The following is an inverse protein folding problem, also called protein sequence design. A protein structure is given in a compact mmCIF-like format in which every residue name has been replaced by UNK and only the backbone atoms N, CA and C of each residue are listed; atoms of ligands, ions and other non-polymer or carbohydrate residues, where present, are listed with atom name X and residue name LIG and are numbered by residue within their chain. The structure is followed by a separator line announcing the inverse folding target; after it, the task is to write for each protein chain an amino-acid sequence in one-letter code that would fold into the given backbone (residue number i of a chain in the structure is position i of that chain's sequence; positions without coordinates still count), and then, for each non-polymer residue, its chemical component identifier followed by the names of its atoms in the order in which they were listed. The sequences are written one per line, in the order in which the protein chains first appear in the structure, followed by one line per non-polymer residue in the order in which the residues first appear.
data_IF_932305462586
#
_entry.id   IF_932305462586
#
_cell.length_a   1.000
_cell.length_b   1.000
_cell.length_c   1.000
_cell.angle_alpha   90.00
_cell.angle_beta   90.00
_cell.angle_gamma   90.00
#
_symmetry.space_group_name_H-M   'P 1'
#
loop_
_entity.id
_entity.type
_entity.pdbx_description
1 polymer ?
#
# COMPACT_ATOMS: atom_id res chain seq x y z
N UNK A 1 -28.29 -11.05 3.05
CA UNK A 1 -27.01 -10.95 2.51
C UNK A 1 -26.30 -9.73 3.92
N UNK A 2 -26.05 -10.20 4.95
CA UNK A 2 -25.60 -9.41 5.94
C UNK A 2 -24.27 -8.12 4.96
N UNK A 3 -24.64 -6.92 4.91
CA UNK A 3 -23.47 -6.09 4.25
C UNK A 3 -22.19 -6.25 5.39
N UNK A 4 -21.30 -6.98 5.28
CA UNK A 4 -19.89 -6.71 5.87
C UNK A 4 -19.63 -5.07 6.06
N UNK A 5 -19.29 -5.04 7.30
CA UNK A 5 -18.58 -3.89 8.18
C UNK A 5 -17.55 -3.41 6.62
N UNK A 6 -17.45 -2.17 6.56
CA UNK A 6 -16.10 -1.46 5.74
C UNK A 6 -15.15 -0.99 6.67
N UNK A 7 -14.22 -1.57 6.22
CA UNK A 7 -13.21 -0.89 6.81
C UNK A 7 -12.29 0.79 6.33
N UNK A 8 -12.81 1.75 7.02
CA UNK A 8 -12.40 3.15 6.95
C UNK A 8 -11.22 4.03 7.52
N UNK A 9 -10.54 4.78 6.54
CA UNK A 9 -9.57 5.30 7.40
C UNK A 9 -9.94 6.74 6.57
N UNK A 10 -9.51 7.67 7.72
CA UNK A 10 -9.66 9.30 6.78
C UNK A 10 -7.80 9.95 6.91
N UNK A 11 -7.89 11.36 6.38
CA UNK A 11 -6.81 11.61 6.34
C UNK A 11 -7.04 13.06 5.97
N UNK A 12 -6.20 13.81 6.11
CA UNK A 12 -6.02 15.32 5.32
C UNK A 12 -4.18 15.50 5.10
N UNK A 13 -4.00 16.26 3.76
CA UNK A 13 -3.17 16.38 3.40
C UNK A 13 -2.68 18.12 3.00
N UNK A 14 -2.00 19.01 3.29
CA UNK A 14 -1.62 20.39 2.79
C UNK A 14 -1.34 20.31 1.25
N UNK A 15 -1.79 20.85 0.49
CA UNK A 15 -1.81 21.50 -0.62
C UNK A 15 -1.90 23.12 -1.04
N UNK A 16 -1.33 23.10 -1.72
CA UNK A 16 -1.26 24.72 -2.13
C UNK A 16 -2.61 24.96 -3.31
N UNK A 17 -2.56 23.81 -4.30
CA UNK A 17 -3.90 23.89 -5.64
C UNK A 17 -4.35 22.12 -5.32
N UNK A 18 -5.57 22.29 -4.68
CA UNK A 18 -5.89 21.01 -4.16
C UNK A 18 -6.63 20.15 -5.43
N UNK A 19 -7.05 21.42 -6.37
CA UNK A 19 -7.71 20.97 -7.24
C UNK A 19 -6.80 20.10 -8.31
N UNK A 20 -5.64 20.87 -8.73
CA UNK A 20 -5.19 20.59 -9.77
C UNK A 20 -4.25 19.32 -9.36
N UNK A 21 -3.93 19.07 -8.08
CA UNK A 21 -3.29 17.71 -7.34
C UNK A 21 -4.37 16.73 -7.52
N UNK A 22 -5.14 16.87 -7.18
CA UNK A 22 -6.16 15.67 -7.33
C UNK A 22 -6.57 15.22 -8.73
N UNK A 23 -6.84 16.35 -9.71
CA UNK A 23 -6.29 15.68 -10.99
C UNK A 23 -5.64 14.79 -11.96
N UNK A 24 -4.29 15.36 -11.15
CA UNK A 24 -3.07 14.68 -11.78
C UNK A 24 -2.75 13.40 -11.46
N UNK A 25 -3.39 13.21 -9.80
CA UNK A 25 -3.48 11.79 -8.98
C UNK A 25 -4.69 10.88 -9.79
N UNK A 26 -5.95 11.30 -10.19
CA UNK A 26 -6.89 10.57 -10.54
C UNK A 26 -6.59 10.69 -12.35
N UNK A 27 -5.71 10.98 -13.11
CA UNK A 27 -5.60 11.00 -14.14
C UNK A 27 -4.40 10.23 -14.24
N UNK A 28 -3.44 9.85 -13.52
CA UNK A 28 -2.37 8.60 -13.04
C UNK A 28 -2.97 7.44 -12.28
N UNK A 29 -3.94 7.61 -11.84
CA UNK A 29 -4.76 6.45 -11.16
C UNK A 29 -5.62 5.72 -12.89
N UNK A 30 -5.77 6.70 -13.41
CA UNK A 30 -6.40 5.83 -14.94
C UNK A 30 -5.83 5.48 -15.59
N UNK A 31 -4.64 5.71 -15.45
CA UNK A 31 -3.43 5.19 -16.67
C UNK A 31 -3.00 3.63 -15.71
N UNK A 32 -3.68 3.35 -14.61
CA UNK A 32 -3.48 2.04 -13.95
C UNK A 32 -4.49 1.13 -13.28
N UNK A 33 -5.59 1.14 -14.41
CA UNK A 33 -7.31 0.30 -14.25
C UNK A 33 -7.49 0.70 -13.13
N UNK A 34 -7.95 2.06 -12.79
CA UNK A 34 -8.84 2.50 -11.82
C UNK A 34 -9.57 2.88 -12.07
N UNK A 35 -10.95 2.94 -11.64
CA UNK A 35 -12.21 3.74 -12.16
C UNK A 35 -12.90 4.91 -11.79
N UNK A 36 -12.56 6.22 -12.31
CA UNK A 36 -12.80 7.34 -11.54
C UNK A 36 -14.12 7.51 -12.00
N UNK A 37 -14.61 8.35 -10.88
CA UNK A 37 -16.07 9.14 -10.79
C UNK A 37 -15.85 10.28 -10.16
N UNK A 38 -16.84 11.21 -10.24
CA UNK A 38 -16.55 12.71 -10.08
C UNK A 38 -18.01 12.81 -9.22
N UNK A 39 -18.02 13.15 -8.06
CA UNK A 39 -19.48 13.12 -7.34
C UNK A 39 -19.37 14.69 -6.30
N UNK A 40 -19.83 15.75 -7.35
CA UNK A 40 -19.74 17.28 -6.90
C UNK A 40 -18.22 17.41 -6.64
N UNK A 41 -18.07 17.49 -5.63
CA UNK A 41 -16.33 18.35 -5.41
C UNK A 41 -15.51 17.23 -5.28
N UNK A 42 -16.01 16.19 -4.93
CA UNK A 42 -15.45 14.44 -4.93
C UNK A 42 -15.27 13.76 -5.53
N UNK A 43 -13.69 13.13 -5.66
CA UNK A 43 -13.48 12.18 -7.02
C UNK A 43 -13.24 10.60 -6.12
N UNK A 44 -14.06 10.40 -7.05
CA UNK A 44 -14.36 8.55 -6.39
C UNK A 44 -13.09 7.63 -6.83
N UNK A 45 -12.18 7.20 -6.53
CA UNK A 45 -11.12 6.25 -7.62
C UNK A 45 -11.37 4.78 -6.97
N UNK A 46 -12.01 4.21 -7.61
CA UNK A 46 -12.61 2.44 -7.17
C UNK A 46 -11.22 1.29 -7.95
N UNK A 47 -10.71 0.96 -6.75
CA UNK A 47 -9.36 -0.64 -7.18
C UNK A 47 -10.24 -1.60 -6.80
N UNK A 48 -10.21 -2.70 -7.72
CA UNK A 48 -10.10 -3.77 -6.94
C UNK A 48 -10.14 -4.27 -5.47
N UNK A 49 -8.95 -3.93 -4.61
CA UNK A 49 -8.67 -3.66 -3.61
C UNK A 49 -9.09 -3.09 -2.50
N UNK A 50 -9.93 -1.86 -2.64
CA UNK A 50 -10.79 -0.68 -2.15
C UNK A 50 -11.38 0.60 -3.46
N UNK A 51 -12.12 1.22 -2.35
CA UNK A 51 -12.36 2.78 -2.65
C UNK A 51 -11.86 3.88 -1.90
N UNK A 52 -11.14 4.79 -2.88
CA UNK A 52 -10.47 6.44 -2.02
C UNK A 52 -11.19 7.09 -2.72
N UNK A 53 -11.61 8.53 -1.72
CA UNK A 53 -12.12 9.85 -2.25
C UNK A 53 -11.04 10.90 -1.50
N UNK A 54 -11.16 11.97 -2.74
CA UNK A 54 -10.65 12.49 -2.68
C UNK A 54 -11.10 14.10 -2.67
N UNK A 55 -11.52 15.11 -1.65
CA UNK A 55 -12.39 16.43 -2.19
C UNK A 55 -11.55 17.68 -1.09
N UNK A 56 -11.30 18.51 -2.44
CA UNK A 56 -10.65 19.40 -2.03
C UNK A 56 -10.85 20.51 -1.10
N UNK A 57 -10.42 20.75 -0.16
CA UNK A 57 -9.99 22.15 0.92
C UNK A 57 -9.63 22.95 0.74
N UNK A 58 -9.71 24.23 1.36
CA UNK A 58 -9.20 25.74 1.57
C UNK A 58 -7.90 24.96 2.00
N UNK A 59 -6.99 24.99 1.10
CA UNK A 59 -5.56 24.45 1.62
C UNK A 59 -4.84 22.77 1.20
N UNK A 60 -6.01 22.09 1.20
CA UNK A 60 -5.74 20.92 1.85
C UNK A 60 -7.10 20.03 0.84
N UNK A 61 -6.09 18.81 0.73
CA UNK A 61 -7.02 17.57 0.19
C UNK A 61 -7.58 16.73 1.19
N UNK A 62 -9.23 16.69 1.43
CA UNK A 62 -9.56 15.92 2.80
C UNK A 62 -9.21 14.14 1.81
N UNK A 63 -9.14 13.29 2.72
CA UNK A 63 -9.05 11.78 1.77
C UNK A 63 -9.45 10.51 2.80
N UNK A 64 -10.09 10.14 1.83
CA UNK A 64 -10.81 8.68 3.02
C UNK A 64 -10.85 7.08 2.25
N UNK A 65 -10.45 6.51 2.72
CA UNK A 65 -9.70 5.25 2.13
C UNK A 65 -10.88 4.23 3.00
N UNK A 66 -11.33 3.16 1.54
CA UNK A 66 -12.30 2.02 2.34
C UNK A 66 -11.95 1.35 1.75
N UNK A 67 -12.09 0.04 2.75
CA UNK A 67 -11.85 -1.59 1.55
C UNK A 67 -12.25 -2.35 2.52
N UNK A 68 -12.95 -3.49 2.47
CA UNK A 68 -13.82 -5.08 2.47
C UNK A 68 -12.72 -5.74 3.48
N UNK A 69 -11.58 -5.57 3.81
CA UNK A 69 -10.12 -5.85 4.25
C UNK A 69 -9.03 -5.08 4.87
N UNK A 70 -8.32 -5.19 6.03
CA UNK A 70 -7.12 -4.47 6.85
C UNK A 70 -6.05 -4.70 5.01
N UNK A 71 -5.98 -5.67 4.30
CA UNK A 71 -5.20 -5.77 3.08
C UNK A 71 -5.54 -4.91 2.09
N UNK A 72 -7.00 -4.75 1.73
CA UNK A 72 -7.32 -3.59 0.58
C UNK A 72 -7.41 -2.30 1.37
N UNK A 73 -7.30 -2.00 2.94
CA UNK A 73 -7.19 -0.50 3.36
C UNK A 73 -5.89 -0.05 2.99
N UNK A 74 -5.04 -0.77 3.71
CA UNK A 74 -3.55 -1.02 3.28
C UNK A 74 -3.30 -0.04 2.09
N UNK A 75 -3.59 -1.03 1.12
CA UNK A 75 -2.87 -0.69 -0.34
C UNK A 75 -3.74 0.60 -0.70
N UNK A 76 -5.22 0.78 -0.02
CA UNK A 76 -5.62 2.39 -0.70
C UNK A 76 -5.49 3.02 0.00
N UNK A 77 -4.66 3.40 1.40
CA UNK A 77 -3.75 4.31 2.42
C UNK A 77 -2.61 4.36 1.54
N UNK A 78 -1.67 3.55 1.26
CA UNK A 78 -0.65 3.72 0.28
C UNK A 78 -0.35 4.36 -0.94
N UNK A 79 -1.78 3.90 -1.35
CA UNK A 79 -1.71 4.04 -2.83
C UNK A 79 -2.08 6.27 -2.96
N UNK A 80 -3.42 6.84 -1.90
CA UNK A 80 -3.37 7.76 -1.90
C UNK A 80 -2.68 8.72 -1.53
N UNK A 81 -1.76 8.38 -0.33
CA UNK A 81 -0.92 8.96 0.92
C UNK A 81 0.07 9.24 -0.65
N UNK A 82 1.06 8.19 -1.11
CA UNK A 82 1.89 8.14 -1.76
C UNK A 82 1.62 8.87 -3.64
N UNK A 83 0.68 9.11 -3.93
CA UNK A 83 0.87 9.74 -4.99
C UNK A 83 0.12 11.11 -5.00
N UNK A 84 -0.50 11.23 -4.18
CA UNK A 84 -0.72 12.80 -3.09
C UNK A 84 0.52 13.14 -2.75
N UNK A 85 1.18 12.62 -2.17
CA UNK A 85 2.72 13.18 -1.79
C UNK A 85 3.82 13.51 -2.78
N UNK A 86 3.31 12.91 -3.99
CA UNK A 86 4.68 12.79 -5.20
C UNK A 86 4.11 14.06 -5.95
N UNK A 87 2.39 14.25 -6.30
CA UNK A 87 2.09 15.29 -7.15
C UNK A 87 1.50 16.88 -6.34
N UNK A 88 1.54 16.45 -4.99
CA UNK A 88 1.47 18.05 -3.87
C UNK A 88 2.56 19.01 -4.39
N UNK A 89 3.84 18.30 -4.99
CA UNK A 89 5.36 19.09 -5.41
C UNK A 89 5.82 20.32 -4.20
N UNK A 90 5.00 19.70 -3.30
CA UNK A 90 5.64 20.58 -1.92
C UNK A 90 6.07 19.82 -0.85
N UNK A 91 6.90 20.06 0.12
CA UNK A 91 7.92 19.37 0.74
C UNK A 91 6.66 18.42 1.65
N UNK A 92 6.88 16.83 0.92
CA UNK A 92 5.74 16.31 0.73
C UNK A 92 4.57 15.98 2.28
N UNK A 93 3.12 16.52 2.07
CA UNK A 93 2.79 17.10 3.19
C UNK A 93 2.58 15.69 4.38
N UNK A 94 2.35 16.62 5.39
CA UNK A 94 2.08 15.31 6.63
C UNK A 94 1.06 14.76 6.32
N UNK A 95 0.54 13.43 6.09
CA UNK A 95 -1.00 12.92 6.07
C UNK A 95 -0.40 11.60 7.22
N UNK A 96 -1.50 11.73 7.95
CA UNK A 96 -1.80 11.02 9.51
C UNK A 96 -2.94 10.06 9.09
N UNK A 97 -2.61 9.22 8.80
CA UNK A 97 -4.61 8.41 8.65
C UNK A 97 -4.79 7.91 10.14
N UNK A 98 -6.50 8.20 10.19
CA UNK A 98 -7.11 7.94 11.70
C UNK A 98 -8.26 7.08 10.96
N UNK A 99 -8.58 5.84 11.88
CA UNK A 99 -9.65 5.28 11.77
C UNK A 99 -8.84 3.83 11.94
N UNK A 100 -9.80 2.97 10.66
CA UNK A 100 -9.46 1.59 10.82
C UNK A 100 -7.90 1.03 10.59
N UNK A 101 -7.42 0.47 11.03
CA UNK A 101 -5.72 -0.27 10.59
C UNK A 101 -4.47 1.25 11.14
N UNK A 102 -4.98 2.11 11.96
CA UNK A 102 -4.89 3.28 12.35
C UNK A 102 -3.04 2.65 13.78
N UNK A 103 -3.67 1.69 13.86
CA UNK A 103 -2.41 0.53 14.62
C UNK A 103 -1.66 -0.52 14.03
N UNK A 104 -1.45 -0.51 12.44
CA UNK A 104 -0.79 -1.50 11.37
C UNK A 104 0.24 -0.92 10.95
N UNK A 105 1.47 -1.47 12.16
CA UNK A 105 2.26 -1.58 12.44
C UNK A 105 3.44 -2.23 10.79
N UNK A 106 2.72 -3.43 10.74
CA UNK A 106 3.70 -4.55 9.56
C UNK A 106 2.92 -4.73 8.36
N UNK A 107 3.40 -4.57 7.20
CA UNK A 107 2.65 -4.86 5.62
C UNK A 107 2.13 -6.07 5.98
N UNK A 108 0.58 -5.94 5.50
CA UNK A 108 -0.27 -7.13 5.47
C UNK A 108 0.07 -8.21 4.40
N UNK A 109 1.33 -7.85 3.85
CA UNK A 109 1.91 -8.22 2.47
C UNK A 109 3.14 -8.77 2.70
N UNK A 110 3.56 -8.55 4.04
CA UNK A 110 4.72 -9.03 4.74
C UNK A 110 4.81 -10.35 5.31
N UNK A 111 5.21 -11.65 5.44
CA UNK A 111 5.60 -13.12 5.90
C UNK A 111 6.73 -13.08 5.97
N UNK A 112 7.42 -13.53 7.74
CA UNK A 112 8.08 -14.01 7.80
C UNK A 112 8.32 -15.73 7.20
N UNK A 113 9.44 -16.15 6.82
CA UNK A 113 9.50 -17.29 6.05
C UNK A 113 10.53 -18.04 6.72
N UNK A 114 10.35 -19.63 6.91
CA UNK A 114 11.24 -19.83 7.30
C UNK A 114 11.42 -21.36 5.75
N UNK A 115 13.23 -21.67 5.57
CA UNK A 115 13.28 -23.05 4.52
C UNK A 115 12.71 -23.64 5.26
N UNK A 116 11.84 -24.60 4.47
CA UNK A 116 11.30 -26.34 4.82
C UNK A 116 12.07 -27.04 4.27
N UNK A 117 12.67 -27.05 2.99
CA UNK A 117 13.29 -27.53 2.34
C UNK A 117 14.06 -27.29 1.56
N UNK A 118 15.14 -27.77 0.57
CA UNK A 118 16.06 -27.59 -0.51
C UNK A 118 16.38 -29.07 -0.77
N UNK A 119 16.15 -28.48 -2.31
CA UNK A 119 16.47 -30.04 -3.23
C UNK A 119 17.38 -29.05 -4.46
N UNK A 120 17.85 -29.36 -5.11
CA UNK A 120 18.58 -29.70 -6.36
C UNK A 120 17.69 -30.29 -7.56
N UNK A 121 17.42 -29.35 -8.39
CA UNK A 121 16.83 -30.04 -9.29
C UNK A 121 17.75 -30.46 -10.60
N UNK A 122 18.71 -29.79 -10.66
CA UNK A 122 19.82 -29.79 -11.97
C UNK A 122 21.03 -29.14 -11.24
N UNK A 123 22.11 -28.91 -12.05
CA UNK A 123 23.45 -28.62 -11.31
C UNK A 123 23.31 -26.98 -11.50
N UNK A 124 22.30 -26.33 -11.99
CA UNK A 124 21.70 -25.29 -12.37
C UNK A 124 20.74 -24.44 -11.93
N UNK A 125 20.09 -25.06 -10.80
CA UNK A 125 18.67 -25.18 -10.28
C UNK A 125 18.13 -25.68 -8.95
N UNK A 126 18.40 -24.99 -8.47
CA UNK A 126 17.61 -25.33 -6.89
C UNK A 126 16.45 -25.17 -6.42
N UNK A 127 15.47 -26.08 -5.88
CA UNK A 127 14.29 -25.56 -5.33
C UNK A 127 14.25 -25.42 -3.81
N UNK A 128 14.20 -23.87 -3.28
CA UNK A 128 14.02 -23.67 -2.39
C UNK A 128 12.42 -23.80 -1.78
N UNK A 129 12.15 -24.37 -0.68
CA UNK A 129 10.47 -24.62 -0.53
C UNK A 129 10.25 -23.79 1.06
N UNK A 130 9.78 -22.66 1.11
CA UNK A 130 9.39 -21.80 2.45
C UNK A 130 8.29 -22.44 3.21
N UNK A 131 7.90 -21.97 4.04
CA UNK A 131 7.03 -21.89 5.14
C UNK A 131 6.79 -21.53 6.35
N UNK A 132 5.37 -20.84 6.55
CA UNK A 132 5.51 -20.18 8.03
C UNK A 132 4.14 -19.72 8.07
N UNK A 133 3.34 -18.92 8.60
CA UNK A 133 2.06 -18.55 9.09
C UNK A 133 1.62 -17.68 8.14
N UNK A 134 0.54 -18.33 8.32
CA UNK A 134 -0.65 -17.39 7.10
C UNK A 134 -0.44 -17.16 5.52
N UNK A 135 0.30 -18.22 4.39
CA UNK A 135 0.94 -18.04 3.52
C UNK A 135 -0.72 -18.26 2.76
N UNK A 136 -1.22 -18.90 2.64
CA UNK A 136 -2.26 -19.25 1.94
C UNK A 136 -2.86 -17.96 1.51
N UNK A 137 -2.84 -16.74 1.76
CA UNK A 137 -2.70 -15.35 1.52
C UNK A 137 -2.18 -15.22 -0.48
N UNK A 138 -1.13 -15.59 -0.22
CA UNK A 138 -0.33 -15.86 -1.66
C UNK A 138 -0.54 -16.95 -2.56
N UNK A 139 -1.83 -17.74 -2.21
CA UNK A 139 -2.07 -18.99 -2.75
C UNK A 139 -2.73 -18.89 -3.90
N UNK A 140 -2.80 -17.58 -4.32
CA UNK A 140 -3.90 -17.18 -5.57
C UNK A 140 -3.13 -16.89 -7.10
N UNK A 141 -4.17 -17.30 -7.99
CA UNK A 141 -3.96 -17.63 -9.48
C UNK A 141 -2.86 -16.42 -10.05
N UNK A 142 -3.55 -14.79 -9.39
CA UNK A 142 -3.24 -13.63 -9.75
C UNK A 142 -1.96 -13.30 -8.84
N UNK A 143 -1.29 -14.46 -7.79
CA UNK A 143 0.16 -13.75 -7.23
C UNK A 143 1.22 -14.92 -7.82
N UNK A 144 1.27 -14.27 -8.60
CA UNK A 144 2.38 -15.19 -9.63
C UNK A 144 3.91 -14.70 -9.51
N UNK A 145 4.01 -13.73 -8.70
CA UNK A 145 5.23 -13.11 -8.19
C UNK A 145 5.44 -12.94 -6.93
N UNK A 146 6.52 -13.12 -6.27
CA UNK A 146 6.50 -13.13 -4.58
C UNK A 146 8.23 -12.32 -4.50
N UNK A 147 8.12 -11.17 -3.63
CA UNK A 147 9.50 -10.39 -3.31
C UNK A 147 9.94 -10.96 -2.21
N UNK A 148 11.27 -12.09 -2.41
CA UNK A 148 11.97 -11.98 -0.89
C UNK A 148 12.73 -10.85 -0.48
N UNK A 149 12.89 -10.32 0.79
CA UNK A 149 13.35 -9.82 1.37
C UNK A 149 14.64 -10.20 1.74
N UNK A 150 15.77 -10.03 1.79
CA UNK A 150 17.17 -11.00 2.21
C UNK A 150 17.79 -9.80 2.77
N UNK A 151 18.32 -10.15 3.44
CA UNK A 151 20.00 -9.45 4.28
C UNK A 151 20.45 -9.52 3.78
N UNK A 152 21.31 -8.18 3.78
CA UNK A 152 22.74 -7.91 3.52
C UNK A 152 23.61 -8.97 4.09
N UNK A 153 25.04 -9.96 3.68
CA UNK A 153 25.66 -10.65 4.15
C UNK A 153 26.06 -10.08 5.26
N UNK A 154 26.05 -10.68 6.28
CA UNK A 154 26.45 -10.66 7.67
C UNK A 154 25.43 -10.11 8.54
N UNK A 155 24.28 -9.49 8.44
CA UNK A 155 23.32 -8.79 8.58
C UNK A 155 22.34 -9.59 9.24
N UNK A 156 21.15 -8.98 9.71
CA UNK A 156 19.91 -9.58 10.35
C UNK A 156 19.12 -8.41 9.80
N UNK A 157 17.91 -9.25 9.11
CA UNK A 157 16.77 -8.52 8.57
C UNK A 157 15.91 -7.84 9.39
N UNK A 158 15.77 -6.47 9.72
CA UNK A 158 14.89 -5.87 10.04
C UNK A 158 14.27 -5.40 9.49
N UNK A 159 12.43 -6.37 9.36
CA UNK A 159 11.81 -6.26 8.02
C UNK A 159 11.18 -4.34 8.49
N UNK A 160 10.57 -3.55 6.93
CA UNK A 160 10.04 -2.33 6.95
C UNK A 160 9.06 -2.82 8.13
N UNK A 161 8.29 -1.10 8.24
CA UNK A 161 7.21 -0.91 8.94
C UNK A 161 6.39 -0.33 8.17
N UNK A 162 5.14 0.28 9.01
CA UNK A 162 3.92 0.92 7.97
C UNK A 162 4.32 2.52 8.82
N UNK A 163 4.35 3.37 8.53
CA UNK A 163 4.56 5.15 9.02
C UNK A 163 2.95 5.22 9.22
N UNK A 164 2.93 6.43 9.95
CA UNK A 164 1.68 7.06 10.22
C UNK A 164 0.65 7.08 9.10
N UNK A 165 1.61 7.56 7.40
CA UNK A 165 0.95 8.51 6.75
C UNK A 165 0.80 7.07 5.73
N UNK A 166 0.56 5.47 6.31
CA UNK A 166 0.78 4.50 5.53
C UNK A 166 1.66 3.62 4.55
N UNK A 167 2.62 4.62 4.37
CA UNK A 167 3.97 4.39 3.45
C UNK A 167 4.53 3.38 4.31
N UNK A 168 5.56 2.80 3.29
CA UNK A 168 6.44 1.69 3.82
C UNK A 168 7.57 2.54 4.68
N UNK A 169 8.21 2.28 5.91
CA UNK A 169 8.97 2.59 6.30
C UNK A 169 10.43 2.05 6.47
N UNK A 170 11.92 1.71 6.34
CA UNK A 170 12.58 1.38 5.69
C UNK A 170 13.53 1.56 6.90
N UNK A 171 13.77 0.69 7.58
CA UNK A 171 15.31 0.92 8.62
C UNK A 171 16.39 1.67 7.87
N UNK A 172 17.01 2.65 8.85
CA UNK A 172 18.38 3.52 7.84
C UNK A 172 19.25 2.61 7.23
N UNK A 173 19.65 2.73 6.19
CA UNK A 173 20.58 2.41 5.12
C UNK A 173 19.69 1.08 4.35
N UNK A 174 18.36 0.43 4.35
CA UNK A 174 17.92 -0.58 3.74
C UNK A 174 16.82 0.22 3.01
N UNK A 175 16.61 -0.21 1.97
CA UNK A 175 15.81 0.27 0.66
C UNK A 175 15.52 -1.38 0.06
N UNK A 176 14.23 -0.93 -0.89
CA UNK A 176 14.23 -2.49 -1.32
C UNK A 176 14.45 -1.99 -2.77
N UNK A 177 15.76 -3.00 -2.75
CA UNK A 177 16.46 -3.73 -3.93
C UNK A 177 15.60 -4.73 -4.63
N UNK A 178 15.41 -4.11 -5.85
CA UNK A 178 14.77 -4.51 -6.71
C UNK A 178 15.39 -5.77 -7.03
N UNK A 179 15.82 -7.25 -6.55
CA UNK A 179 16.56 -8.42 -7.47
C UNK A 179 16.03 -8.69 -8.52
#
# INVERSE_FOLDING_TARGET
MTEMPRLIANATAAATDPATVIAEVCEHFSEHDALIHQEGDVHVVTFPFGVGRLRPEAGAIALEAESKDITGLYYMRMALAGHVKELARTTGPDIVWIGDGSDLITPPNLRLVQVRAIRDISPTMRRITFGGDDLDRFATDESLHVGLLLPSQGSLTVPPTIGRDGLLTWPDGMESRRC
#
